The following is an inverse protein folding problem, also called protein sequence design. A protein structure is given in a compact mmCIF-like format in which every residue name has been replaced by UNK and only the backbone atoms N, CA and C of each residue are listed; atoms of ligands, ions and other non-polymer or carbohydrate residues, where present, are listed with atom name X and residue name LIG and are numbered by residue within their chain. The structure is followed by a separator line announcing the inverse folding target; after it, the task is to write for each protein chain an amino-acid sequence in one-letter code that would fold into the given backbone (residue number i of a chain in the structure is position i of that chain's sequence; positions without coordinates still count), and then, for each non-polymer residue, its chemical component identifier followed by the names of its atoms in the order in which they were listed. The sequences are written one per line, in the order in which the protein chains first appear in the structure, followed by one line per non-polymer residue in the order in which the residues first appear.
data_IF_941007859646
#
_entry.id   IF_941007859646
#
_cell.length_a   1.000
_cell.length_b   1.000
_cell.length_c   1.000
_cell.angle_alpha   90.00
_cell.angle_beta   90.00
_cell.angle_gamma   90.00
#
_symmetry.space_group_name_H-M   'P 1'
#
loop_
_entity.id
_entity.type
_entity.pdbx_description
1 polymer ?
#
# COMPACT_ATOMS: atom_id res chain seq x y z
N UNK A 1 5.49 -15.01 -31.62
CA UNK A 1 4.46 -13.75 -32.31
C UNK A 1 4.53 -12.80 -31.41
N UNK A 2 5.26 -11.66 -31.72
CA UNK A 2 5.05 -10.44 -31.03
C UNK A 2 3.43 -9.75 -31.72
N UNK A 3 2.72 -9.87 -30.89
CA UNK A 3 1.40 -8.99 -31.60
C UNK A 3 0.86 -7.72 -31.43
N UNK A 4 1.64 -6.71 -32.00
CA UNK A 4 1.11 -5.48 -31.76
C UNK A 4 -0.48 -5.10 -31.89
N UNK A 5 -0.51 -4.54 -30.61
CA UNK A 5 -1.99 -3.74 -30.64
C UNK A 5 -1.87 -2.26 -31.08
N UNK A 6 -2.69 -1.75 -31.92
CA UNK A 6 -2.37 -0.22 -32.01
C UNK A 6 -3.82 0.38 -31.62
N UNK A 7 -3.33 1.30 -31.11
CA UNK A 7 -4.82 1.96 -30.21
C UNK A 7 -4.25 3.36 -30.77
N UNK A 8 -5.75 4.23 -31.31
CA UNK A 8 -5.95 6.28 -31.38
C UNK A 8 -5.59 6.73 -30.06
N UNK A 9 -5.22 8.17 -30.14
CA UNK A 9 -5.42 8.37 -29.30
C UNK A 9 -6.27 9.80 -29.36
N UNK A 10 -7.35 9.36 -28.61
CA UNK A 10 -8.68 10.92 -29.15
C UNK A 10 -8.36 12.12 -28.68
N UNK A 11 -9.30 13.16 -28.94
CA UNK A 11 -8.62 14.48 -29.24
C UNK A 11 -8.88 14.60 -27.99
N UNK A 12 -9.07 14.49 -27.01
CA UNK A 12 -8.87 14.86 -25.35
C UNK A 12 -7.30 14.07 -25.31
N UNK A 13 -6.58 13.43 -25.66
CA UNK A 13 -5.48 13.07 -25.05
C UNK A 13 -5.43 11.51 -24.50
N UNK A 14 -6.77 10.93 -24.57
CA UNK A 14 -6.62 9.62 -23.81
C UNK A 14 -6.35 8.50 -24.77
N UNK A 15 -6.04 7.30 -24.13
CA UNK A 15 -5.83 6.19 -24.83
C UNK A 15 -6.89 4.89 -24.40
N UNK A 16 -7.28 4.11 -24.78
CA UNK A 16 -7.91 3.08 -24.40
C UNK A 16 -7.06 1.91 -24.09
N UNK A 17 -6.76 1.21 -22.79
CA UNK A 17 -5.99 0.29 -22.36
C UNK A 17 -7.04 -1.32 -23.12
N UNK A 18 -6.73 -1.64 -23.75
CA UNK A 18 -7.58 -2.94 -23.92
C UNK A 18 -7.65 -3.89 -23.23
N UNK A 19 -8.73 -4.42 -22.98
CA UNK A 19 -9.32 -5.75 -21.61
C UNK A 19 -8.45 -6.76 -21.85
N UNK A 20 -8.08 -7.15 -22.71
CA UNK A 20 -6.56 -8.39 -22.72
C UNK A 20 -5.12 -7.67 -21.91
N UNK A 21 -5.08 -6.78 -22.23
CA UNK A 21 -3.72 -6.12 -21.50
C UNK A 21 -4.35 -5.64 -19.84
N UNK A 22 -5.39 -5.08 -19.72
CA UNK A 22 -5.62 -4.91 -18.42
C UNK A 22 -5.92 -6.48 -17.86
N UNK A 23 -6.39 -7.79 -18.01
CA UNK A 23 -6.46 -8.88 -17.59
C UNK A 23 -4.92 -9.14 -17.49
N UNK A 24 -4.12 -9.52 -18.30
CA UNK A 24 -2.83 -9.74 -18.32
C UNK A 24 -1.74 -9.04 -17.61
N UNK A 25 -1.95 -7.69 -17.31
CA UNK A 25 -1.20 -7.13 -16.33
C UNK A 25 -1.97 -6.73 -15.07
N UNK A 26 -3.14 -7.62 -14.76
CA UNK A 26 -4.31 -7.83 -13.21
C UNK A 26 -4.31 -5.98 -13.01
N UNK A 27 -4.80 -5.31 -13.93
CA UNK A 27 -5.02 -4.24 -14.07
C UNK A 27 -6.30 -3.56 -13.34
N UNK A 28 -6.86 -3.19 -12.19
CA UNK A 28 -8.31 -3.11 -12.10
C UNK A 28 -8.62 -1.23 -12.43
N UNK A 29 -10.01 -1.36 -12.45
CA UNK A 29 -10.62 0.08 -12.74
C UNK A 29 -10.43 0.61 -11.70
N UNK A 30 -10.08 2.10 -11.77
CA UNK A 30 -9.65 3.21 -10.69
C UNK A 30 -8.10 2.84 -9.97
N UNK A 31 -7.66 1.77 -11.02
CA UNK A 31 -6.26 1.83 -10.40
C UNK A 31 -5.01 3.07 -10.86
N UNK A 32 -4.37 3.67 -9.95
CA UNK A 32 -3.13 4.48 -10.85
C UNK A 32 -1.99 3.90 -11.36
N UNK A 33 -2.23 4.55 -12.72
CA UNK A 33 -0.76 4.06 -13.33
C UNK A 33 0.29 5.01 -13.70
N UNK A 34 1.52 4.49 -13.62
CA UNK A 34 2.82 5.54 -13.84
C UNK A 34 2.90 6.02 -15.24
N UNK A 35 3.33 6.62 -16.04
CA UNK A 35 3.26 7.20 -17.03
C UNK A 35 4.98 7.46 -17.11
N UNK A 36 6.01 7.21 -18.01
CA UNK A 36 6.75 7.44 -18.13
C UNK A 36 7.52 7.56 -19.33
N UNK A 37 8.75 8.35 -20.11
CA UNK A 37 9.24 8.31 -21.42
C UNK A 37 10.23 7.86 -21.45
N UNK A 38 10.64 7.26 -22.13
CA UNK A 38 11.64 6.39 -22.43
C UNK A 38 12.18 6.62 -24.15
N UNK A 39 13.57 6.91 -24.36
CA UNK A 39 14.00 6.56 -25.84
C UNK A 39 12.56 6.82 -26.85
N UNK A 40 11.88 7.29 -26.84
CA UNK A 40 10.90 8.14 -27.56
C UNK A 40 9.62 6.80 -27.67
N UNK A 41 9.57 6.06 -26.59
CA UNK A 41 8.16 5.27 -26.08
C UNK A 41 7.76 5.60 -24.64
N UNK A 42 6.33 5.38 -24.77
CA UNK A 42 5.26 5.92 -23.70
C UNK A 42 5.08 4.54 -22.98
N UNK A 43 5.90 4.67 -21.74
CA UNK A 43 5.80 2.95 -20.62
C UNK A 43 4.50 3.32 -19.59
N UNK A 44 3.95 2.83 -19.83
CA UNK A 44 2.49 2.81 -18.91
C UNK A 44 3.04 1.22 -17.99
N UNK A 45 3.29 1.96 -16.67
CA UNK A 45 3.41 0.56 -15.64
C UNK A 45 2.46 0.40 -14.45
N UNK A 46 2.19 -0.31 -13.36
CA UNK A 46 1.88 0.01 -12.29
C UNK A 46 3.25 0.52 -11.70
N UNK A 47 2.18 1.26 -10.65
CA UNK A 47 3.43 1.94 -9.49
C UNK A 47 4.09 0.27 -8.56
N UNK A 48 4.71 -0.10 -8.98
CA UNK A 48 5.37 -1.50 -8.14
C UNK A 48 5.68 -0.41 -6.97
N UNK A 49 5.00 -0.82 -5.68
CA UNK A 49 5.74 -0.53 -4.82
C UNK A 49 7.37 -0.16 -4.98
N UNK A 50 7.44 0.83 -4.56
CA UNK A 50 8.89 1.41 -4.06
C UNK A 50 9.94 0.35 -3.79
N UNK A 51 10.40 -0.01 -4.77
CA UNK A 51 11.37 -1.53 -3.90
C UNK A 51 12.35 -0.98 -2.65
N UNK A 52 12.77 -0.04 -2.94
CA UNK A 52 13.15 1.17 -1.40
C UNK A 52 12.49 1.13 -0.40
N UNK A 53 11.46 1.96 -0.89
CA UNK A 53 9.92 1.93 -0.08
C UNK A 53 9.92 0.91 0.58
N UNK A 54 9.34 -0.83 -0.03
CA UNK A 54 9.01 -1.70 0.60
C UNK A 54 10.34 -2.36 1.71
N UNK A 55 11.87 -2.35 1.10
CA UNK A 55 12.99 -2.49 1.84
C UNK A 55 12.80 -1.87 3.11
N UNK A 56 12.62 -0.24 3.13
CA UNK A 56 12.57 0.06 4.75
C UNK A 56 11.10 0.27 5.45
N UNK A 57 10.42 0.00 4.75
CA UNK A 57 8.66 -0.65 5.60
C UNK A 57 8.91 -2.11 5.92
N UNK A 58 9.47 -3.03 5.17
CA UNK A 58 10.14 -4.15 5.57
C UNK A 58 11.35 -4.23 7.13
N UNK A 59 12.16 -3.35 7.22
CA UNK A 59 13.22 -3.08 8.09
C UNK A 59 12.27 -2.49 9.32
N UNK A 60 11.53 -1.43 8.87
CA UNK A 60 10.69 -0.79 9.89
C UNK A 60 9.97 -1.81 10.71
N UNK A 61 8.86 -2.31 10.08
CA UNK A 61 8.31 -4.27 10.90
C UNK A 61 8.95 -4.99 11.24
N UNK A 62 10.00 -5.39 11.27
CA UNK A 62 10.68 -6.02 11.65
C UNK A 62 11.13 -5.37 13.10
N UNK A 63 12.05 -3.98 12.94
CA UNK A 63 12.29 -3.59 14.06
C UNK A 63 11.27 -3.08 15.14
N UNK A 64 10.06 -2.74 14.69
CA UNK A 64 8.84 -2.81 15.60
C UNK A 64 8.79 -3.86 16.41
N UNK A 65 8.53 -4.64 15.61
CA UNK A 65 8.20 -6.23 16.19
C UNK A 65 9.69 -6.33 17.63
N UNK A 66 10.85 -6.44 16.99
CA UNK A 66 11.69 -6.41 18.08
C UNK A 66 12.02 -5.80 19.40
N UNK A 67 11.08 -4.28 18.98
CA UNK A 67 11.61 -3.35 19.86
C UNK A 67 9.95 -3.67 21.04
N UNK A 68 8.90 -4.10 20.15
CA UNK A 68 7.50 -4.14 21.24
C UNK A 68 7.06 -5.24 21.71
N UNK A 69 8.29 -6.36 21.08
CA UNK A 69 7.47 -7.70 21.23
C UNK A 69 6.69 -8.55 20.79
N UNK A 70 5.83 -7.80 19.96
CA UNK A 70 4.39 -7.63 19.12
C UNK A 70 5.01 -8.06 18.23
N UNK A 71 3.98 -8.95 17.29
CA UNK A 71 3.36 -9.39 15.45
C UNK A 71 2.96 -7.70 15.09
N UNK A 72 3.41 -7.08 13.98
CA UNK A 72 3.58 -6.11 13.32
C UNK A 72 3.02 -6.34 12.17
N UNK A 73 1.62 -5.85 11.41
CA UNK A 73 1.59 -5.95 9.99
C UNK A 73 1.53 -4.04 9.47
N UNK A 74 2.42 -3.61 8.66
CA UNK A 74 2.41 -2.30 7.69
C UNK A 74 1.32 -3.33 6.08
N UNK A 75 -0.02 -2.78 6.15
CA UNK A 75 -0.36 -2.72 4.60
C UNK A 75 -0.71 -1.49 4.19
N UNK A 76 -0.43 -1.51 2.86
CA UNK A 76 -1.44 -0.21 1.91
C UNK A 76 -2.58 -0.45 1.89
N UNK A 77 -3.91 0.66 1.24
CA UNK A 77 -4.89 0.73 1.13
C UNK A 77 -5.03 0.09 0.36
N UNK A 78 -4.13 0.18 -0.83
CA UNK A 78 -4.43 -1.12 -2.09
C UNK A 78 -3.98 -2.40 -2.24
N UNK A 79 -3.76 -2.58 -0.99
CA UNK A 79 -3.43 -4.22 -0.46
C UNK A 79 -2.18 -4.44 -1.83
N UNK A 80 -1.20 -3.72 -2.09
CA UNK A 80 -0.23 -4.03 -3.13
C UNK A 80 0.82 -4.59 -2.34
N UNK A 81 0.96 -4.10 -0.93
CA UNK A 81 1.97 -5.15 -0.05
C UNK A 81 1.20 -4.96 1.44
N UNK A 82 1.75 -6.34 1.85
CA UNK A 82 1.25 -6.71 3.35
C UNK A 82 2.81 -7.27 3.54
N UNK A 83 3.51 -6.35 4.69
CA UNK A 83 4.37 -6.66 5.48
C UNK A 83 4.14 -7.32 6.71
N UNK A 84 4.51 -8.35 7.52
CA UNK A 84 3.98 -8.72 8.55
C UNK A 84 5.38 -9.50 9.23
N UNK A 85 5.84 -9.37 10.35
CA UNK A 85 6.38 -10.58 11.26
C UNK A 85 5.55 -11.76 10.87
N UNK A 86 4.11 -11.88 10.91
CA UNK A 86 3.16 -13.19 10.77
C UNK A 86 2.88 -13.69 9.69
N UNK A 87 2.44 -14.73 9.13
CA UNK A 87 1.96 -15.27 7.73
C UNK A 87 0.20 -14.39 7.99
N UNK A 88 -0.11 -12.86 7.67
CA UNK A 88 -1.65 -12.39 7.75
C UNK A 88 -1.67 -12.03 6.26
N UNK A 89 -2.94 -12.70 5.50
CA UNK A 89 -3.89 -12.58 4.24
C UNK A 89 -4.95 -11.53 5.31
N UNK A 90 -5.29 -10.44 4.30
CA UNK A 90 -5.88 -9.65 4.59
C UNK A 90 -7.60 -9.72 3.53
N UNK A 91 -8.53 -10.39 4.17
CA UNK A 91 -9.86 -10.33 2.96
C UNK A 91 -9.87 -8.88 2.60
N UNK A 92 -10.81 -9.28 1.53
CA UNK A 92 -10.70 -8.07 0.89
C UNK A 92 -11.99 -7.20 1.20
N UNK A 93 -13.01 -7.77 2.40
CA UNK A 93 -13.89 -6.95 3.29
C UNK A 93 -13.20 -5.84 4.57
N UNK A 94 -12.15 -5.99 5.02
CA UNK A 94 -11.22 -5.79 5.50
C UNK A 94 -11.11 -4.25 5.10
N UNK A 95 -9.82 -4.79 4.09
CA UNK A 95 -10.02 -3.82 3.14
C UNK A 95 -10.33 -2.66 2.20
N UNK A 96 -11.93 -3.00 2.47
CA UNK A 96 -13.42 -1.84 2.13
C UNK A 96 -13.70 -1.10 3.06
N UNK A 97 -13.72 -2.16 4.15
CA UNK A 97 -14.17 -1.44 5.36
C UNK A 97 -12.88 -0.49 5.74
N UNK A 98 -12.02 -0.60 5.54
CA UNK A 98 -10.81 0.41 6.16
C UNK A 98 -10.87 1.43 5.57
N UNK A 99 -11.00 0.97 4.11
CA UNK A 99 -11.19 2.83 3.03
C UNK A 99 -12.07 3.72 3.44
N UNK A 100 -13.03 2.73 3.83
CA UNK A 100 -14.28 3.60 3.87
C UNK A 100 -14.86 4.29 5.47
N UNK A 101 -13.70 3.74 6.16
CA UNK A 101 -13.67 3.85 7.80
C UNK A 101 -12.31 3.80 8.25
N UNK A 102 -11.26 4.69 8.23
CA UNK A 102 -10.14 4.48 8.54
C UNK A 102 -9.65 4.05 9.83
N UNK A 103 -10.82 5.26 10.69
CA UNK A 103 -10.67 5.21 12.26
C UNK A 103 -11.30 3.69 12.70
N UNK A 104 -11.01 2.22 11.74
CA UNK A 104 -11.22 1.55 12.38
C UNK A 104 -10.28 1.17 13.83
N UNK A 105 -10.34 0.91 14.75
CA UNK A 105 -9.20 0.96 15.53
C UNK A 105 -9.13 -0.48 16.21
N UNK A 106 -10.23 -1.59 15.81
CA UNK A 106 -9.67 -2.90 15.88
C UNK A 106 -9.64 -3.84 14.35
N UNK A 107 -8.75 -4.94 14.61
CA UNK A 107 -8.66 -5.76 13.18
C UNK A 107 -9.03 -7.12 14.24
N UNK A 108 -10.30 -7.88 13.66
CA UNK A 108 -10.82 -9.11 14.60
C UNK A 108 -11.14 -9.04 16.02
N UNK A 109 -10.27 -8.76 16.89
CA UNK A 109 -10.90 -8.15 17.96
C UNK A 109 -10.30 -7.15 18.78
N UNK A 110 -10.59 -6.82 19.99
CA UNK A 110 -10.62 -5.66 20.66
C UNK A 110 -8.49 -5.36 21.00
N UNK A 111 -7.52 -6.91 20.79
CA UNK A 111 -6.63 -6.64 21.55
C UNK A 111 -5.31 -5.92 19.97
N UNK A 112 -5.99 -6.43 18.91
CA UNK A 112 -5.42 -5.76 17.33
C UNK A 112 -5.71 -4.46 17.04
N UNK A 113 -5.46 -3.72 17.60
CA UNK A 113 -5.10 -2.18 17.18
C UNK A 113 -4.56 -2.13 15.73
N UNK A 114 -5.45 -0.99 14.98
CA UNK A 114 -5.18 -0.57 13.57
C UNK A 114 -4.53 0.80 13.64
N UNK A 115 -4.07 1.15 13.67
CA UNK A 115 -3.37 2.66 13.34
C UNK A 115 -3.21 3.43 11.97
N UNK A 116 -3.86 4.00 11.58
CA UNK A 116 -3.82 4.67 10.14
C UNK A 116 -2.63 5.36 9.92
N UNK A 117 -2.18 5.59 8.59
CA UNK A 117 -1.15 6.34 8.44
C UNK A 117 -1.45 7.66 7.19
N UNK A 118 -1.10 8.63 7.22
CA UNK A 118 -1.52 9.38 5.94
C UNK A 118 0.21 10.55 5.46
N UNK A 119 -0.22 10.18 3.69
CA UNK A 119 1.02 10.98 3.36
C UNK A 119 0.30 12.45 2.44
N UNK A 120 0.58 13.03 2.30
CA UNK A 120 -0.08 14.39 1.87
C UNK A 120 -1.57 14.75 2.19
N UNK A 121 -1.76 14.39 3.42
CA UNK A 121 -3.19 14.45 4.05
C UNK A 121 -4.40 13.12 3.75
N UNK A 122 -3.56 12.33 2.98
CA UNK A 122 -4.56 10.97 2.23
C UNK A 122 -4.27 9.68 2.78
N UNK A 123 -5.02 9.10 3.36
CA UNK A 123 -4.55 7.86 3.63
C UNK A 123 -3.96 7.59 2.72
N UNK A 124 -2.91 6.65 3.64
CA UNK A 124 -1.83 5.57 2.34
C UNK A 124 -1.83 4.11 2.99
N UNK A 125 -1.84 3.70 3.88
CA UNK A 125 -2.00 2.54 4.38
C UNK A 125 -1.90 2.74 6.30
N UNK A 126 -2.01 1.45 6.84
CA UNK A 126 -2.36 0.99 7.93
C UNK A 126 -1.20 0.36 8.55
N UNK A 127 -0.79 0.38 10.41
CA UNK A 127 -0.02 -0.39 10.90
C UNK A 127 -1.24 -1.08 11.92
N UNK A 128 -1.06 -2.82 12.08
CA UNK A 128 -1.66 -3.23 12.62
C UNK A 128 -0.80 -3.84 13.68
N UNK A 129 -0.97 -3.40 15.01
CA UNK A 129 -0.36 -4.03 16.15
C UNK A 129 -1.07 -5.28 16.74
N UNK A 130 -0.41 -6.20 16.86
CA UNK A 130 -1.77 -7.27 17.66
C UNK A 130 -0.94 -7.49 19.47
N UNK A 131 -1.92 -8.24 19.88
CA UNK A 131 -1.61 -7.79 21.66
C UNK A 131 -1.55 -6.33 21.82
N UNK A 132 -2.14 -5.49 21.72
CA UNK A 132 -2.23 -3.94 21.74
C UNK A 132 -2.31 -4.02 23.19
N UNK A 133 -1.79 -3.62 24.50
CA UNK A 133 -1.79 -3.67 25.53
C UNK A 133 -1.76 -1.94 26.20
N UNK A 134 -1.10 -1.01 26.20
CA UNK A 134 -1.37 0.44 26.52
C UNK A 134 -0.42 1.41 25.29
N UNK A 135 -0.68 2.43 26.14
CA UNK A 135 -0.31 3.98 25.76
C UNK A 135 1.11 3.70 25.37
N UNK A 136 1.44 3.13 25.50
CA UNK A 136 3.71 3.66 25.50
C UNK A 136 3.61 2.82 24.25
N UNK A 137 2.73 1.42 23.76
CA UNK A 137 3.01 1.21 22.16
C UNK A 137 2.67 1.96 21.47
N UNK A 138 1.88 3.09 21.64
CA UNK A 138 0.58 3.70 20.76
C UNK A 138 2.08 4.87 20.14
N UNK A 139 2.58 5.45 21.57
CA UNK A 139 3.57 6.58 21.16
C UNK A 139 4.78 5.43 20.11
N UNK A 140 5.37 4.59 20.77
CA UNK A 140 6.36 4.20 19.88
C UNK A 140 5.70 3.99 18.71
N UNK A 141 4.81 3.50 18.12
CA UNK A 141 4.20 4.05 16.23
C UNK A 141 3.96 4.68 16.20
N UNK A 142 3.78 5.47 16.73
CA UNK A 142 3.95 7.47 16.13
C UNK A 142 4.92 7.73 16.05
N UNK A 143 6.13 7.55 16.69
CA UNK A 143 7.36 8.20 15.88
C UNK A 143 7.87 7.52 14.78
N UNK A 144 7.25 5.78 15.16
CA UNK A 144 7.79 4.94 13.78
C UNK A 144 7.04 5.76 12.45
N UNK A 145 5.73 5.69 12.31
CA UNK A 145 4.94 6.52 11.63
C UNK A 145 5.62 7.72 11.29
N UNK A 146 5.70 8.58 11.63
CA UNK A 146 6.00 9.61 11.52
C UNK A 146 7.57 9.73 10.81
N UNK A 147 8.47 8.92 10.55
CA UNK A 147 9.67 8.50 10.10
C UNK A 147 9.14 7.81 8.68
N UNK A 148 8.22 6.97 8.66
CA UNK A 148 8.07 6.31 7.28
C UNK A 148 7.53 7.15 6.77
N UNK A 149 6.29 8.40 7.08
CA UNK A 149 5.66 9.86 6.47
C UNK A 149 6.79 10.29 5.30
N UNK A 150 7.72 10.58 6.38
CA UNK A 150 8.64 11.83 5.77
C UNK A 150 9.54 10.80 4.51
N UNK A 151 9.58 9.25 4.73
CA UNK A 151 10.35 9.03 3.81
C UNK A 151 9.81 8.84 2.68
N UNK A 152 8.34 8.59 2.72
CA UNK A 152 7.42 8.49 1.48
C UNK A 152 7.63 10.12 0.75
N UNK A 153 7.05 10.92 1.32
CA UNK A 153 7.50 12.49 0.94
C UNK A 153 8.46 12.60 -0.07
N UNK A 154 9.67 12.14 0.25
CA UNK A 154 11.05 12.09 -0.49
C UNK A 154 10.86 11.72 -1.81
#
# INVERSE_FOLDING_TARGET
MNSFITKRVDNLGRIVIPKEIRKKLHINDGELLNIDIEDNKIIIYKKKGNYKLLKFLDIMTKSLNKFLHKDIVIFDINGSYCLSSKNITFNTDFINKFKSKPNIIFYENMHNKVIPFFVDGYLYGAIIIFSYKNETDRNVVKEFLSIIEKYIEE
#
